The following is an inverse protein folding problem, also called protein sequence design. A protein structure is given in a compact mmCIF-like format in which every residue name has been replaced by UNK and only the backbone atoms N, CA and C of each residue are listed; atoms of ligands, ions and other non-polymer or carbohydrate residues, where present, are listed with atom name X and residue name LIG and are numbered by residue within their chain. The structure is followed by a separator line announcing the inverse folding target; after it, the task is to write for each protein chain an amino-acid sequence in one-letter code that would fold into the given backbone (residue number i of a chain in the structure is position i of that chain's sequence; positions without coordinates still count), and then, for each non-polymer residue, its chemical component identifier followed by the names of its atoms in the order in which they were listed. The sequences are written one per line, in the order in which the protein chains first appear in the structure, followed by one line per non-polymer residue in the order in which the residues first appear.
data_IF_209430568564
#
_entry.id   IF_209430568564
#
_cell.length_a   1.000
_cell.length_b   1.000
_cell.length_c   1.000
_cell.angle_alpha   90.00
_cell.angle_beta   90.00
_cell.angle_gamma   90.00
#
_symmetry.space_group_name_H-M   'P 1'
#
loop_
_entity.id
_entity.type
_entity.pdbx_description
1 polymer ?
#
# COMPACT_ATOMS: atom_id res chain seq x y z
N UNK A 1 12.68 -14.56 -8.38
CA UNK A 1 13.57 -14.97 -9.71
C UNK A 1 12.74 -16.16 -10.67
N UNK A 2 12.24 -16.14 -11.19
CA UNK A 2 12.23 -17.49 -12.17
C UNK A 2 12.77 -16.94 -12.82
N UNK A 3 13.71 -18.56 -12.97
CA UNK A 3 14.55 -18.45 -14.25
C UNK A 3 13.90 -19.08 -15.23
N UNK A 4 13.06 -18.68 -15.46
CA UNK A 4 12.52 -19.17 -17.17
C UNK A 4 13.29 -18.38 -18.20
N UNK A 5 14.08 -19.32 -18.88
CA UNK A 5 14.45 -18.45 -20.16
C UNK A 5 12.91 -17.45 -20.96
N UNK A 6 13.34 -16.54 -21.07
CA UNK A 6 12.11 -15.17 -21.82
C UNK A 6 11.99 -16.03 -23.53
N UNK A 7 12.75 -17.07 -23.87
CA UNK A 7 12.25 -17.68 -25.21
C UNK A 7 11.71 -18.68 -25.38
N UNK A 8 11.07 -19.14 -24.17
CA UNK A 8 9.70 -19.84 -24.27
C UNK A 8 8.21 -19.18 -24.54
N UNK A 9 8.30 -17.93 -24.31
CA UNK A 9 7.11 -17.18 -24.05
C UNK A 9 6.60 -17.11 -25.63
N UNK A 10 7.03 -17.21 -26.95
CA UNK A 10 6.82 -16.70 -28.37
C UNK A 10 6.27 -18.56 -28.46
N UNK A 11 5.27 -18.17 -29.45
CA UNK A 11 4.44 -20.01 -30.17
C UNK A 11 6.05 -20.80 -30.67
N UNK A 12 5.48 -22.06 -30.64
CA UNK A 12 6.53 -22.99 -31.52
C UNK A 12 6.30 -22.77 -32.71
N UNK A 13 5.59 -21.92 -33.32
CA UNK A 13 5.39 -21.90 -34.54
C UNK A 13 5.79 -20.33 -35.31
N UNK A 14 6.70 -19.77 -34.16
CA UNK A 14 7.12 -18.65 -34.24
C UNK A 14 8.44 -18.53 -35.81
N UNK A 15 8.24 -17.58 -36.12
CA UNK A 15 9.04 -17.50 -37.45
C UNK A 15 10.14 -16.27 -37.23
N UNK A 16 11.33 -16.24 -37.22
CA UNK A 16 11.90 -14.96 -37.06
C UNK A 16 11.76 -14.47 -38.28
N UNK A 17 11.79 -13.04 -37.62
CA UNK A 17 11.93 -11.56 -38.78
C UNK A 17 12.08 -11.79 -40.16
N UNK A 18 13.52 -11.71 -39.64
CA UNK A 18 14.08 -12.31 -40.93
C UNK A 18 13.70 -12.96 -42.21
N UNK A 19 13.18 -13.86 -41.64
CA UNK A 19 11.88 -14.99 -42.43
C UNK A 19 11.19 -14.93 -42.98
N UNK A 20 10.49 -13.91 -42.26
CA UNK A 20 8.82 -13.46 -42.80
C UNK A 20 8.62 -12.47 -44.49
N UNK A 21 8.17 -12.88 -45.40
CA UNK A 21 7.61 -12.29 -46.49
C UNK A 21 7.24 -10.62 -46.17
N UNK A 22 6.73 -10.95 -45.36
CA UNK A 22 5.91 -9.32 -44.88
C UNK A 22 6.60 -8.66 -44.45
N UNK A 23 8.27 -8.94 -43.82
CA UNK A 23 9.32 -8.17 -43.33
C UNK A 23 10.42 -7.76 -44.47
N UNK A 24 10.53 -8.21 -45.08
CA UNK A 24 11.56 -7.87 -46.36
C UNK A 24 12.13 -6.18 -46.77
N UNK A 25 11.20 -5.64 -46.72
CA UNK A 25 11.35 -4.15 -46.95
C UNK A 25 11.52 -3.38 -45.42
N UNK A 26 11.81 -3.82 -44.35
CA UNK A 26 12.62 -3.34 -43.62
C UNK A 26 13.93 -4.27 -43.20
N UNK A 27 14.77 -3.18 -42.94
CA UNK A 27 16.11 -3.42 -42.72
C UNK A 27 16.23 -3.52 -40.89
N UNK A 28 16.60 -4.43 -40.64
CA UNK A 28 17.00 -4.37 -39.05
C UNK A 28 18.03 -3.55 -38.64
N UNK A 29 17.56 -2.59 -37.10
CA UNK A 29 18.18 -1.85 -36.84
C UNK A 29 19.21 -2.40 -35.26
N UNK A 30 20.63 -2.85 -35.56
CA UNK A 30 20.86 -3.40 -34.50
C UNK A 30 21.14 -2.32 -32.84
N UNK A 31 21.13 -3.14 -32.16
CA UNK A 31 21.65 -1.91 -30.98
C UNK A 31 23.05 -1.60 -30.69
N UNK A 32 23.20 -0.12 -30.57
CA UNK A 32 24.25 0.35 -30.62
C UNK A 32 24.73 0.46 -28.93
N UNK A 33 25.54 -0.57 -28.33
CA UNK A 33 25.90 -0.08 -27.04
C UNK A 33 27.66 0.22 -27.10
N UNK A 34 27.83 0.76 -28.36
CA UNK A 34 29.26 1.47 -28.00
C UNK A 34 30.43 0.55 -28.33
N UNK A 35 31.80 1.09 -28.87
CA UNK A 35 32.82 -0.06 -28.79
C UNK A 35 33.50 -0.42 -27.51
N UNK A 36 33.17 -0.03 -26.00
CA UNK A 36 33.82 -1.06 -24.72
C UNK A 36 32.18 -0.85 -23.91
N UNK A 37 31.42 -2.02 -24.52
CA UNK A 37 29.75 -1.87 -24.20
C UNK A 37 30.08 -2.47 -22.77
N UNK A 38 29.00 -1.84 -21.88
CA UNK A 38 29.02 -2.37 -20.48
C UNK A 38 27.67 -3.04 -20.38
N UNK A 39 27.75 -4.23 -19.07
CA UNK A 39 26.34 -4.19 -18.35
C UNK A 39 25.58 -4.93 -19.69
N UNK A 40 26.70 -5.64 -20.74
CA UNK A 40 25.77 -6.62 -21.54
C UNK A 40 25.05 -7.60 -21.96
N UNK A 41 24.19 -7.57 -22.10
CA UNK A 41 23.03 -8.91 -22.07
C UNK A 41 23.33 -9.60 -23.38
N UNK A 42 24.34 -11.24 -22.96
CA UNK A 42 23.98 -12.25 -24.13
C UNK A 42 22.15 -12.31 -24.55
N UNK A 43 21.86 -11.75 -25.08
CA UNK A 43 20.33 -12.14 -25.82
C UNK A 43 20.41 -13.14 -26.21
N UNK A 44 19.57 -13.52 -26.66
CA UNK A 44 18.60 -14.70 -27.53
C UNK A 44 19.14 -14.85 -28.91
N UNK A 45 19.05 -15.80 -30.35
CA UNK A 45 18.68 -14.94 -31.45
C UNK A 45 17.55 -14.27 -31.73
N UNK A 46 16.30 -15.04 -31.25
CA UNK A 46 15.23 -14.50 -31.07
C UNK A 46 14.86 -13.19 -30.39
N UNK A 47 15.45 -13.04 -29.36
CA UNK A 47 15.44 -11.86 -28.89
C UNK A 47 16.41 -10.45 -29.44
N UNK A 48 17.30 -10.22 -30.20
CA UNK A 48 17.93 -9.63 -31.40
C UNK A 48 17.09 -9.51 -32.05
N UNK A 49 16.41 -11.12 -32.83
CA UNK A 49 15.85 -10.53 -34.54
C UNK A 49 14.36 -9.71 -34.02
N UNK A 50 13.75 -9.98 -33.09
CA UNK A 50 12.50 -8.84 -32.62
C UNK A 50 12.92 -7.52 -32.17
N UNK A 51 13.98 -7.89 -31.70
CA UNK A 51 14.39 -6.03 -30.62
C UNK A 51 15.18 -5.21 -32.31
N UNK A 52 15.99 -5.43 -32.78
CA UNK A 52 16.59 -5.32 -34.00
C UNK A 52 15.20 -4.21 -35.09
N UNK A 53 14.13 -5.38 -35.42
CA UNK A 53 12.94 -4.93 -35.87
C UNK A 53 12.35 -4.00 -35.34
N UNK A 54 11.94 -4.32 -34.15
CA UNK A 54 11.74 -3.18 -33.75
C UNK A 54 11.92 -1.68 -33.28
N UNK A 55 13.18 -1.67 -33.14
CA UNK A 55 14.49 0.10 -33.64
C UNK A 55 13.91 0.03 -35.01
N UNK A 56 14.55 -1.16 -35.77
CA UNK A 56 13.78 0.05 -37.20
C UNK A 56 12.30 0.33 -37.56
N UNK A 57 10.77 -0.58 -37.09
CA UNK A 57 9.76 0.19 -37.06
C UNK A 57 9.70 1.38 -36.15
N UNK A 58 10.26 1.80 -34.97
CA UNK A 58 10.42 2.91 -33.93
C UNK A 58 11.34 3.77 -34.76
N UNK A 59 12.19 3.97 -35.63
CA UNK A 59 13.32 4.57 -36.22
C UNK A 59 12.17 5.38 -37.51
N UNK A 60 11.72 4.20 -38.21
CA UNK A 60 10.70 5.04 -39.14
C UNK A 60 9.74 5.09 -39.01
N UNK A 61 9.28 5.74 -37.40
CA UNK A 61 8.13 6.06 -36.89
C UNK A 61 6.54 5.38 -37.50
N UNK A 62 6.74 4.21 -37.87
CA UNK A 62 5.77 3.25 -38.95
C UNK A 62 4.77 2.94 -37.53
N UNK A 63 3.58 3.28 -38.11
CA UNK A 63 2.27 3.05 -37.41
C UNK A 63 1.11 2.12 -38.04
N UNK A 64 1.34 0.79 -38.05
CA UNK A 64 1.01 -0.57 -38.63
C UNK A 64 0.31 -1.47 -38.21
N UNK A 65 -0.56 -2.39 -38.83
CA UNK A 65 -0.95 -3.39 -37.96
C UNK A 65 0.05 -4.79 -37.98
N UNK A 66 1.40 -4.55 -38.70
CA UNK A 66 2.13 -5.46 -38.21
C UNK A 66 3.36 -4.92 -37.74
N UNK A 67 3.63 -3.26 -37.52
CA UNK A 67 4.21 -3.09 -36.03
C UNK A 67 3.63 -3.09 -35.13
N UNK A 68 2.51 -3.38 -34.73
CA UNK A 68 1.15 -3.37 -33.70
C UNK A 68 1.57 -4.99 -33.20
N UNK A 69 1.43 -5.94 -34.18
CA UNK A 69 1.47 -7.68 -33.31
C UNK A 69 3.32 -7.51 -33.50
N UNK A 70 4.20 -6.60 -33.77
CA UNK A 70 5.67 -6.54 -33.43
C UNK A 70 6.03 -6.57 -31.84
N UNK A 71 5.11 -5.37 -31.27
CA UNK A 71 5.00 -5.05 -30.24
C UNK A 71 4.52 -5.73 -29.41
N UNK A 72 3.37 -6.83 -29.72
CA UNK A 72 2.99 -8.15 -28.97
C UNK A 72 4.17 -9.48 -28.37
N UNK A 73 5.31 -9.66 -29.64
CA UNK A 73 6.59 -10.21 -29.38
C UNK A 73 7.37 -9.94 -28.47
N UNK A 74 7.83 -8.42 -28.32
CA UNK A 74 8.93 -7.47 -27.88
C UNK A 74 8.37 -7.86 -26.11
N UNK A 75 7.03 -7.84 -26.32
CA UNK A 75 6.32 -7.32 -24.97
C UNK A 75 6.48 -8.68 -23.74
N UNK A 76 5.91 -9.93 -25.00
CA UNK A 76 6.42 -11.43 -24.52
C UNK A 76 7.82 -11.70 -23.90
N UNK A 77 8.83 -11.28 -24.98
CA UNK A 77 10.00 -11.24 -24.50
C UNK A 77 10.60 -10.50 -23.45
N UNK A 78 10.05 -8.97 -23.08
CA UNK A 78 10.60 -8.42 -21.82
C UNK A 78 8.97 -7.20 -21.46
N UNK A 79 8.22 -7.81 -20.96
CA UNK A 79 7.25 -7.02 -20.69
C UNK A 79 7.41 -5.66 -19.93
N UNK A 80 8.54 -5.31 -19.44
CA UNK A 80 8.95 -4.36 -18.50
C UNK A 80 9.88 -3.03 -19.35
N UNK A 81 9.53 -3.22 -20.49
CA UNK A 81 9.90 -2.76 -21.73
C UNK A 81 9.21 -1.15 -21.72
N UNK A 82 9.20 0.40 -21.45
CA UNK A 82 7.99 1.06 -21.23
C UNK A 82 7.91 1.39 -22.60
N UNK A 83 9.22 1.55 -23.48
CA UNK A 83 9.04 1.93 -24.66
C UNK A 83 8.46 1.22 -25.71
N UNK A 84 8.43 0.66 -25.65
CA UNK A 84 7.23 -0.96 -25.87
C UNK A 84 6.09 -0.20 -25.73
N UNK A 85 5.85 0.05 -24.68
CA UNK A 85 3.92 0.24 -24.71
C UNK A 85 3.94 1.26 -24.82
N UNK A 86 5.01 2.05 -24.32
CA UNK A 86 4.51 3.56 -24.82
C UNK A 86 4.12 3.65 -26.65
N UNK A 87 4.85 2.87 -27.34
CA UNK A 87 4.96 2.93 -28.92
C UNK A 87 3.27 2.07 -29.49
N UNK A 88 3.15 0.93 -28.80
CA UNK A 88 1.80 0.46 -28.87
C UNK A 88 0.94 1.30 -28.88
N UNK A 89 0.75 2.21 -27.59
CA UNK A 89 -0.13 2.99 -27.55
C UNK A 89 -0.33 3.81 -28.50
N UNK A 90 0.71 4.58 -29.49
CA UNK A 90 1.13 5.71 -30.34
C UNK A 90 0.24 4.83 -31.82
N UNK A 91 0.83 3.76 -31.57
CA UNK A 91 0.15 2.36 -32.52
C UNK A 91 -1.64 2.43 -32.77
N UNK A 92 -1.85 2.00 -31.36
CA UNK A 92 -3.57 1.95 -31.23
C UNK A 92 -4.17 3.12 -31.69
N UNK A 93 -3.63 4.13 -31.25
CA UNK A 93 -4.48 5.82 -31.75
C UNK A 93 -4.52 5.72 -33.23
N UNK A 94 -2.84 5.66 -34.17
CA UNK A 94 -2.81 5.93 -34.92
C UNK A 94 -4.15 5.42 -36.22
N UNK A 95 -3.69 3.56 -35.78
CA UNK A 95 -4.97 2.62 -36.39
C UNK A 95 -6.35 2.99 -36.23
N UNK A 96 -6.60 3.70 -35.06
CA UNK A 96 -8.18 3.80 -34.38
C UNK A 96 -9.01 2.41 -33.89
N UNK A 97 -7.34 1.33 -33.32
CA UNK A 97 -8.32 -0.04 -33.37
C UNK A 97 -8.98 -0.12 -32.29
N UNK A 98 -9.36 -1.27 -32.15
CA UNK A 98 -10.94 -1.53 -30.91
C UNK A 98 -9.89 -2.14 -29.76
N UNK A 99 -10.36 -0.95 -28.54
CA UNK A 99 -9.68 -0.55 -27.70
C UNK A 99 -10.36 -2.26 -26.97
N UNK A 100 -11.41 -2.69 -27.14
CA UNK A 100 -12.37 -3.87 -25.79
C UNK A 100 -11.04 -5.56 -26.58
N UNK A 101 -10.06 -5.13 -27.57
CA UNK A 101 -9.62 -6.03 -27.81
C UNK A 101 -8.23 -5.86 -27.03
N UNK A 102 -8.07 -4.85 -26.83
CA UNK A 102 -6.85 -4.30 -26.48
C UNK A 102 -6.97 -4.72 -24.60
N UNK A 103 -8.32 -4.33 -24.38
CA UNK A 103 -8.63 -4.60 -23.12
C UNK A 103 -8.18 -6.14 -22.55
N UNK A 104 -8.66 -7.41 -23.78
CA UNK A 104 -8.62 -8.55 -23.56
C UNK A 104 -7.12 -9.34 -23.62
N UNK A 105 -6.24 -8.26 -24.47
CA UNK A 105 -4.77 -8.43 -24.45
C UNK A 105 -4.38 -8.58 -23.19
N UNK A 106 -4.38 -6.91 -22.26
CA UNK A 106 -3.62 -6.46 -21.26
C UNK A 106 -3.66 -7.08 -19.87
N UNK A 107 -5.40 -7.86 -20.19
CA UNK A 107 -5.87 -8.76 -18.86
C UNK A 107 -4.94 -10.10 -18.86
N UNK A 108 -4.93 -10.40 -19.99
CA UNK A 108 -3.94 -11.71 -20.21
C UNK A 108 -2.75 -11.74 -20.04
N UNK A 109 -1.82 -10.56 -20.44
CA UNK A 109 -0.37 -9.85 -20.02
C UNK A 109 -0.37 -9.64 -17.99
N UNK A 110 -1.35 -9.25 -17.65
CA UNK A 110 -1.50 -9.11 -16.36
C UNK A 110 -1.72 -10.09 -15.06
N UNK A 111 -2.30 -10.99 -16.00
CA UNK A 111 -2.82 -12.56 -15.12
C UNK A 111 -1.22 -13.22 -15.21
N UNK A 112 -0.48 -12.91 -16.65
CA UNK A 112 1.03 -13.62 -16.52
C UNK A 112 2.06 -12.75 -15.52
N UNK A 113 1.73 -11.31 -15.90
CA UNK A 113 2.68 -10.77 -14.95
C UNK A 113 2.64 -9.39 -14.26
N UNK A 114 1.60 -9.92 -13.18
CA UNK A 114 0.63 -9.11 -11.96
C UNK A 114 1.17 -8.43 -11.14
N UNK A 115 3.07 -8.46 -11.06
CA UNK A 115 3.74 -6.88 -10.43
C UNK A 115 4.82 -6.89 -11.38
N UNK A 116 4.35 -6.37 -12.76
CA UNK A 116 4.53 -5.74 -13.69
C UNK A 116 4.29 -4.25 -13.62
N UNK A 117 5.09 -3.19 -13.44
CA UNK A 117 4.42 -1.67 -13.06
C UNK A 117 3.42 -1.10 -14.75
N UNK A 118 4.20 -1.24 -15.91
CA UNK A 118 4.03 -1.12 -16.82
C UNK A 118 1.80 -1.38 -17.97
N UNK A 119 2.02 -2.92 -17.57
CA UNK A 119 0.85 -3.33 -17.61
C UNK A 119 -0.36 -2.90 -16.86
N UNK A 120 -0.15 -2.89 -15.67
CA UNK A 120 -1.09 -2.35 -14.85
C UNK A 120 -1.54 -0.62 -15.23
N UNK A 121 -0.01 0.14 -15.83
CA UNK A 121 -0.31 1.42 -16.29
C UNK A 121 -1.44 1.33 -17.74
N UNK A 122 -0.70 0.64 -18.59
CA UNK A 122 -1.41 0.65 -19.99
C UNK A 122 -2.51 0.30 -20.00
N UNK A 123 -2.99 -0.67 -19.02
CA UNK A 123 -4.45 -0.95 -18.11
C UNK A 123 -5.18 0.00 -17.90
N UNK A 124 -4.87 0.69 -16.79
CA UNK A 124 -5.43 1.91 -16.86
C UNK A 124 -5.76 3.00 -17.99
N UNK A 125 -4.44 3.63 -18.89
CA UNK A 125 -5.11 4.21 -19.74
C UNK A 125 -5.97 3.63 -20.85
N UNK A 126 -6.32 2.70 -21.34
CA UNK A 126 -6.62 2.09 -22.30
C UNK A 126 -8.56 2.30 -21.53
N UNK A 127 -8.74 2.08 -20.26
CA UNK A 127 -9.89 2.67 -19.45
C UNK A 127 -9.50 3.92 -19.68
N UNK A 128 -9.32 4.58 -18.95
CA UNK A 128 -9.19 5.99 -19.37
C UNK A 128 -9.81 6.66 -20.95
N UNK A 129 -9.37 6.22 -21.90
CA UNK A 129 -9.69 6.47 -23.11
C UNK A 129 -10.95 5.86 -23.73
N UNK A 130 -11.17 4.57 -22.97
CA UNK A 130 -12.79 3.78 -23.13
C UNK A 130 -14.02 4.63 -22.08
N UNK A 131 -12.89 5.33 -21.30
CA UNK A 131 -13.84 5.63 -20.21
C UNK A 131 -15.25 4.64 -19.81
N UNK A 132 -14.62 3.32 -19.78
CA UNK A 132 -15.21 2.38 -19.29
C UNK A 132 -14.72 1.29 -18.17
N UNK A 133 -15.56 1.67 -16.80
CA UNK A 133 -14.40 0.79 -15.54
C UNK A 133 -15.47 -0.75 -15.71
N UNK A 134 -16.26 -1.13 -16.57
CA UNK A 134 -16.84 -2.06 -15.77
C UNK A 134 -16.57 -3.25 -15.78
N UNK A 135 -15.08 -3.57 -16.39
CA UNK A 135 -14.49 -5.45 -16.07
C UNK A 135 -13.21 -4.90 -14.76
N UNK A 136 -13.09 -3.59 -14.28
CA UNK A 136 -11.91 -3.26 -13.60
C UNK A 136 -11.71 -4.10 -11.93
N UNK A 137 -13.27 -3.92 -11.61
CA UNK A 137 -13.36 -4.34 -10.20
C UNK A 137 -13.55 -6.32 -9.95
N UNK A 138 -13.55 -6.72 -11.38
CA UNK A 138 -13.74 -8.22 -11.44
C UNK A 138 -12.33 -8.43 -12.03
N UNK A 139 -11.30 -8.09 -12.74
CA UNK A 139 -9.97 -7.96 -13.03
C UNK A 139 -9.18 -7.74 -11.52
N UNK A 140 -9.40 -6.73 -11.34
CA UNK A 140 -8.26 -7.08 -9.75
C UNK A 140 -8.97 -7.87 -8.58
N UNK A 141 -10.04 -8.40 -8.31
CA UNK A 141 -10.61 -9.44 -7.63
C UNK A 141 -9.52 -10.55 -8.30
N UNK A 142 -9.89 -10.75 -9.01
CA UNK A 142 -9.32 -11.94 -9.83
C UNK A 142 -7.56 -12.16 -9.32
N UNK A 143 -7.05 -11.22 -9.81
CA UNK A 143 -5.89 -10.75 -9.51
C UNK A 143 -5.33 -11.03 -7.89
N UNK A 144 -6.55 -10.31 -7.48
CA UNK A 144 -6.37 -10.98 -5.46
C UNK A 144 -6.20 -11.80 -4.88
N UNK A 145 -7.37 -12.83 -5.76
CA UNK A 145 -7.79 -14.27 -5.54
C UNK A 145 -6.79 -14.86 -5.59
N UNK A 146 -5.62 -14.60 -6.50
CA UNK A 146 -4.12 -15.32 -6.62
C UNK A 146 -3.35 -15.21 -5.96
N UNK A 147 -2.99 -13.49 -5.26
CA UNK A 147 -2.11 -12.54 -4.35
C UNK A 147 -2.90 -11.75 -3.47
N UNK A 148 -3.59 -11.84 -2.90
CA UNK A 148 -3.56 -10.88 -2.28
C UNK A 148 -3.47 -9.77 -1.45
N UNK A 149 -2.21 -9.60 -1.88
CA UNK A 149 -1.20 -8.86 -0.95
C UNK A 149 -0.88 -8.00 -2.61
N UNK A 150 -0.77 -8.25 -3.58
CA UNK A 150 -0.46 -7.74 -4.93
C UNK A 150 -0.82 -5.90 -4.80
N UNK A 151 0.15 -5.04 -4.49
CA UNK A 151 0.48 -4.27 -4.68
C UNK A 151 -0.32 -3.30 -5.68
N UNK A 152 -0.21 -3.55 -6.77
CA UNK A 152 -0.43 -2.92 -8.12
C UNK A 152 -1.83 -3.27 -8.26
N UNK A 153 -2.48 -4.68 -8.07
CA UNK A 153 -3.81 -4.58 -7.66
C UNK A 153 -4.68 -3.66 -6.91
N UNK A 154 -3.97 -3.68 -5.57
CA UNK A 154 -5.32 -2.83 -4.73
C UNK A 154 -4.58 -1.35 -5.41
N UNK A 155 -3.90 -0.72 -5.83
CA UNK A 155 -3.34 0.47 -6.12
C UNK A 155 -4.62 0.73 -7.51
N UNK A 156 -4.66 0.22 -8.38
CA UNK A 156 -5.46 0.07 -9.29
C UNK A 156 -7.06 0.05 -9.03
N UNK A 157 -7.31 -1.06 -8.24
CA UNK A 157 -8.46 -0.66 -7.57
C UNK A 157 -9.02 0.56 -6.98
N UNK A 158 -8.34 0.84 -6.31
CA UNK A 158 -8.66 2.19 -5.20
C UNK A 158 -8.59 3.38 -6.65
N UNK A 159 -8.18 3.56 -7.49
CA UNK A 159 -7.68 4.41 -8.69
C UNK A 159 -9.48 3.86 -9.44
N UNK A 160 -9.64 3.00 -10.03
CA UNK A 160 -10.70 3.13 -10.60
C UNK A 160 -12.11 3.00 -9.82
N UNK A 161 -11.33 2.79 -8.35
CA UNK A 161 -13.13 3.30 -7.42
C UNK A 161 -12.96 4.80 -7.66
N UNK A 162 -11.88 5.12 -6.71
CA UNK A 162 -12.18 6.87 -7.11
C UNK A 162 -12.73 7.42 -8.23
N UNK A 163 -12.20 7.14 -9.18
CA UNK A 163 -12.25 7.80 -10.69
C UNK A 163 -13.62 7.70 -10.84
N UNK A 164 -14.66 6.32 -10.63
CA UNK A 164 -15.75 6.24 -11.20
C UNK A 164 -16.42 5.89 -10.28
N UNK A 165 -16.61 6.36 -8.89
CA UNK A 165 -17.12 6.49 -7.80
C UNK A 165 -17.95 4.86 -7.74
N UNK A 166 -17.18 3.69 -7.78
CA UNK A 166 -17.53 2.37 -7.43
C UNK A 166 -17.75 1.86 -6.00
N UNK A 167 -18.02 3.24 -4.94
CA UNK A 167 -17.67 2.57 -3.70
C UNK A 167 -18.92 1.45 -3.15
N UNK A 168 -19.79 1.09 -3.57
CA UNK A 168 -21.25 0.56 -3.35
C UNK A 168 -21.44 -0.67 -2.79
N UNK A 169 -20.41 -1.88 -3.72
CA UNK A 169 -20.47 -3.02 -2.37
C UNK A 169 -18.82 -3.09 -1.96
N UNK A 170 -18.09 -2.15 -2.09
CA UNK A 170 -16.23 -2.70 -1.72
C UNK A 170 -16.21 -2.93 -0.21
N UNK A 171 -17.32 -1.85 0.51
CA UNK A 171 -17.39 -2.43 2.05
C UNK A 171 -17.19 -3.59 2.43
N UNK A 172 -18.33 -4.65 1.83
CA UNK A 172 -18.81 -5.95 1.81
C UNK A 172 -17.65 -6.81 1.21
N UNK A 173 -17.01 -6.32 0.13
CA UNK A 173 -15.91 -7.17 -0.57
C UNK A 173 -14.71 -7.07 0.46
N UNK A 174 -14.39 -5.93 1.31
CA UNK A 174 -13.15 -6.18 2.47
C UNK A 174 -13.95 -6.64 3.30
N UNK A 175 -14.87 -6.70 3.48
CA UNK A 175 -15.47 -7.54 4.91
C UNK A 175 -15.21 -9.11 4.63
N UNK A 176 -15.79 -9.35 3.64
CA UNK A 176 -15.47 -10.82 3.09
C UNK A 176 -13.97 -11.33 3.11
N UNK A 177 -12.99 -10.61 2.40
CA UNK A 177 -11.29 -10.44 2.88
C UNK A 177 -11.09 -10.68 3.90
N UNK A 178 -11.40 -10.17 4.84
CA UNK A 178 -10.97 -9.98 6.32
C UNK A 178 -11.45 -10.97 7.13
N UNK A 179 -12.37 -11.96 6.72
CA UNK A 179 -13.12 -13.00 7.06
C UNK A 179 -12.67 -13.98 6.93
N UNK A 180 -11.63 -13.91 5.55
CA UNK A 180 -11.16 -15.05 4.94
C UNK A 180 -9.38 -14.67 5.63
N UNK A 181 -9.04 -13.56 5.90
CA UNK A 181 -7.61 -13.83 6.42
C UNK A 181 -7.60 -12.15 7.24
N UNK A 182 -7.77 -12.51 8.31
CA UNK A 182 -7.63 -11.67 9.61
C UNK A 182 -6.58 -10.56 9.80
N UNK A 183 -5.68 -11.14 9.14
CA UNK A 183 -4.14 -10.48 8.63
C UNK A 183 -3.99 -9.59 7.99
N UNK A 184 -4.50 -10.09 6.78
CA UNK A 184 -4.90 -9.29 5.50
C UNK A 184 -4.32 -7.64 5.48
N UNK A 185 -3.41 -7.24 5.89
CA UNK A 185 -3.34 -5.65 6.11
C UNK A 185 -3.99 -4.73 4.98
N UNK A 186 -3.40 -5.40 4.01
CA UNK A 186 -4.23 -4.80 2.71
C UNK A 186 -5.60 -4.50 2.04
N UNK A 187 -6.46 -5.56 3.02
CA UNK A 187 -7.51 -5.76 3.18
C UNK A 187 -8.71 -4.22 4.36
N UNK A 188 -7.34 -4.07 5.69
CA UNK A 188 -7.48 -3.66 6.67
C UNK A 188 -7.67 -2.22 6.03
N UNK A 189 -6.06 -1.71 5.26
CA UNK A 189 -5.96 -0.45 4.37
C UNK A 189 -7.17 0.05 3.72
N UNK A 190 -7.48 -1.21 2.70
CA UNK A 190 -9.21 -0.65 1.78
C UNK A 190 -10.03 -0.57 2.56
N UNK A 191 -10.66 -0.76 4.05
CA UNK A 191 -11.60 -0.56 4.68
C UNK A 191 -11.54 0.82 5.18
N UNK A 192 -10.28 1.38 5.56
CA UNK A 192 -10.23 2.80 5.93
C UNK A 192 -9.95 3.45 5.37
N UNK A 193 -9.70 2.81 3.60
CA UNK A 193 -9.63 3.68 2.12
C UNK A 193 -11.40 4.05 2.08
N UNK A 194 -12.43 2.95 2.07
CA UNK A 194 -13.88 3.61 1.61
C UNK A 194 -14.14 3.80 2.95
N UNK A 195 -14.09 3.66 4.46
CA UNK A 195 -14.51 4.41 5.06
C UNK A 195 -14.49 6.37 5.29
N UNK A 196 -12.83 6.29 4.77
CA UNK A 196 -12.25 7.78 4.75
C UNK A 196 -12.62 8.37 3.38
N UNK A 197 -13.72 7.90 2.65
CA UNK A 197 -14.09 8.45 1.34
C UNK A 197 -15.67 9.27 1.82
N UNK A 198 -16.44 8.33 2.48
CA UNK A 198 -17.59 8.81 2.94
C UNK A 198 -17.40 9.69 4.56
N UNK A 199 -16.15 9.56 5.35
CA UNK A 199 -16.36 10.26 6.76
C UNK A 199 -16.51 9.65 7.53
N UNK A 200 -15.76 9.78 9.05
CA UNK A 200 -16.03 9.78 10.07
C UNK A 200 -17.22 9.83 10.77
N UNK A 201 -18.23 9.81 11.12
CA UNK A 201 -19.56 10.19 11.57
C UNK A 201 -19.47 9.59 13.00
N UNK A 202 -19.48 10.17 14.01
CA UNK A 202 -19.62 8.92 15.42
C UNK A 202 -20.42 8.03 15.34
N UNK A 203 -21.62 7.64 14.61
CA UNK A 203 -22.13 6.72 14.41
C UNK A 203 -21.39 5.44 13.38
N UNK A 204 -20.61 5.76 12.07
CA UNK A 204 -19.49 5.04 11.57
C UNK A 204 -17.98 4.63 12.33
N UNK A 205 -17.68 5.62 13.73
CA UNK A 205 -16.62 5.62 14.15
C UNK A 205 -16.67 4.49 15.30
N UNK A 206 -18.15 4.52 16.03
CA UNK A 206 -18.42 3.84 17.08
C UNK A 206 -18.45 2.35 16.86
N UNK A 207 -19.33 2.24 15.20
CA UNK A 207 -19.46 0.81 14.70
C UNK A 207 -18.43 0.32 14.40
N UNK A 208 -17.10 0.92 13.95
CA UNK A 208 -15.83 1.00 13.40
C UNK A 208 -15.11 0.08 14.61
N UNK A 209 -15.15 0.33 15.08
CA UNK A 209 -14.41 0.68 16.90
C UNK A 209 -14.97 -1.04 17.43
N UNK A 210 -16.44 -0.90 17.26
CA UNK A 210 -16.97 -2.15 17.90
C UNK A 210 -16.39 -3.22 17.03
N UNK A 211 -16.31 -3.13 15.82
CA UNK A 211 -16.02 -4.26 14.65
C UNK A 211 -14.48 -4.38 14.83
N UNK A 212 -13.49 -3.46 14.93
CA UNK A 212 -12.34 -3.75 15.38
C UNK A 212 -11.92 -4.11 16.49
N UNK A 213 -12.38 -4.06 17.75
CA UNK A 213 -12.65 -5.07 18.87
C UNK A 213 -12.80 -6.42 19.05
N UNK A 214 -14.06 -6.48 17.82
CA UNK A 214 -14.59 -7.74 17.93
C UNK A 214 -13.53 -8.60 17.28
N UNK A 215 -12.41 -8.13 15.98
CA UNK A 215 -11.81 -8.98 15.47
C UNK A 215 -10.07 -8.78 16.65
N UNK A 216 -10.02 -7.96 17.00
CA UNK A 216 -9.77 -8.55 18.12
C UNK A 216 -9.20 -9.62 19.24
N UNK A 217 -10.65 -9.51 19.26
CA UNK A 217 -11.27 -11.16 20.39
C UNK A 217 -10.59 -12.29 19.69
N UNK A 218 -10.65 -12.24 19.03
CA UNK A 218 -10.44 -13.61 17.78
C UNK A 218 -8.98 -13.96 17.97
N UNK A 219 -8.48 -12.92 16.95
CA UNK A 219 -6.77 -13.32 17.42
C UNK A 219 -6.38 -12.13 17.98
N UNK A 220 -5.56 -11.88 19.16
CA UNK A 220 -5.02 -10.92 19.80
C UNK A 220 -3.63 -10.54 19.31
N UNK A 221 -2.78 -11.27 18.80
CA UNK A 221 -1.56 -10.88 18.53
C UNK A 221 -2.04 -10.87 16.82
N UNK A 222 -2.76 -10.00 16.29
CA UNK A 222 -2.84 -9.53 14.92
C UNK A 222 -2.40 -7.78 15.08
N UNK A 223 -1.51 -7.37 14.39
CA UNK A 223 -1.01 -6.17 14.54
C UNK A 223 -2.38 -5.11 13.42
N UNK A 224 -2.63 -6.19 12.67
CA UNK A 224 -3.15 -5.03 11.74
C UNK A 224 -4.87 -4.24 12.10
N UNK A 225 -5.28 -5.06 12.71
CA UNK A 225 -6.81 -4.80 13.74
C UNK A 225 -6.50 -3.65 14.63
N UNK A 226 -5.18 -3.85 15.33
CA UNK A 226 -4.59 -2.85 16.43
C UNK A 226 -4.51 -1.46 15.76
N UNK A 227 -3.54 -1.21 14.30
CA UNK A 227 -2.92 -0.16 13.39
C UNK A 227 -4.56 0.45 12.74
N UNK A 228 -5.32 -0.48 12.57
CA UNK A 228 -6.72 0.12 12.01
C UNK A 228 -7.72 0.97 13.25
N UNK A 229 -7.79 0.27 14.79
CA UNK A 229 -8.08 0.93 15.58
C UNK A 229 -7.56 2.09 16.16
N UNK A 230 -5.98 1.87 16.34
CA UNK A 230 -5.29 3.63 16.17
C UNK A 230 -5.63 4.35 14.91
N UNK A 231 -5.94 3.97 13.85
CA UNK A 231 -5.74 5.27 13.11
C UNK A 231 -7.48 5.15 12.91
N UNK A 232 -8.54 4.72 13.61
CA UNK A 232 -9.67 5.06 13.46
C UNK A 232 -10.30 6.26 14.93
N UNK A 233 -9.24 5.72 15.80
CA UNK A 233 -9.27 6.68 17.16
C UNK A 233 -8.39 7.85 17.44
N UNK A 234 -6.96 7.93 16.28
CA UNK A 234 -6.71 9.63 16.17
C UNK A 234 -6.87 10.09 14.59
N UNK A 235 -8.33 10.19 14.62
CA UNK A 235 -8.75 10.87 13.50
C UNK A 235 -9.42 12.22 13.94
N UNK A 236 -8.21 13.10 14.05
CA UNK A 236 -8.37 14.32 14.63
C UNK A 236 -7.78 14.70 15.42
N UNK A 237 -7.97 15.68 16.43
CA UNK A 237 -7.19 15.92 17.61
C UNK A 237 -7.57 15.10 18.80
N UNK A 238 -8.58 14.12 18.62
CA UNK A 238 -8.95 12.98 19.83
C UNK A 238 -8.02 12.38 20.41
N UNK A 239 -8.51 12.40 21.34
CA UNK A 239 -7.60 11.40 22.56
C UNK A 239 -8.03 10.10 22.80
N UNK A 240 -6.75 9.14 23.00
CA UNK A 240 -7.27 7.79 22.69
C UNK A 240 -8.50 7.20 24.24
N UNK A 241 -8.69 8.08 25.19
CA UNK A 241 -9.36 7.62 26.26
C UNK A 241 -10.73 8.88 26.06
N UNK A 242 -10.95 9.41 24.76
CA UNK A 242 -12.72 9.59 24.70
C UNK A 242 -13.39 8.87 23.93
N UNK A 243 -12.95 7.21 24.26
CA UNK A 243 -13.97 5.90 23.85
C UNK A 243 -13.83 5.10 25.30
N UNK A 244 -14.38 5.30 25.94
CA UNK A 244 -14.19 4.36 27.66
C UNK A 244 -14.21 3.08 27.31
N UNK A 245 -14.86 2.80 26.23
CA UNK A 245 -15.67 1.58 25.84
C UNK A 245 -13.88 0.49 25.12
N UNK A 246 -13.23 1.83 24.73
CA UNK A 246 -12.20 1.15 24.30
C UNK A 246 -11.31 1.22 25.37
N UNK A 247 -11.17 1.83 26.25
CA UNK A 247 -10.35 1.89 27.51
C UNK A 247 -10.67 0.66 28.79
N UNK A 248 -11.57 0.54 28.55
CA UNK A 248 -12.14 -0.85 29.49
C UNK A 248 -12.07 -2.31 28.76
N UNK A 249 -11.61 -2.41 27.64
CA UNK A 249 -11.67 -3.48 26.07
C UNK A 249 -9.90 -3.51 26.92
N UNK A 250 -9.28 -2.64 26.97
CA UNK A 250 -7.74 -2.86 26.34
C UNK A 250 -7.13 -2.86 27.75
N UNK A 251 -7.97 -2.60 29.27
CA UNK A 251 -7.31 -3.01 30.29
C UNK A 251 -8.10 -4.13 31.11
N UNK A 252 -9.39 -4.51 30.56
CA UNK A 252 -10.10 -6.16 30.78
C UNK A 252 -8.57 -7.10 29.86
N UNK A 253 -8.34 -6.98 28.72
CA UNK A 253 -7.32 -7.78 28.31
C UNK A 253 -6.20 -7.93 29.00
N UNK A 254 -5.51 -7.06 29.54
CA UNK A 254 -4.41 -6.87 29.81
C UNK A 254 -4.35 -7.90 31.26
N UNK A 255 -5.45 -7.35 31.95
CA UNK A 255 -5.92 -7.85 33.30
C UNK A 255 -6.26 -9.48 33.08
N UNK A 256 -6.64 -9.94 32.15
CA UNK A 256 -6.80 -11.37 32.06
C UNK A 256 -5.78 -11.61 31.28
N UNK A 257 -4.15 -11.46 31.73
CA UNK A 257 -2.98 -11.77 31.16
C UNK A 257 -2.50 -11.64 29.72
N UNK A 258 -3.50 -10.92 28.99
CA UNK A 258 -2.84 -10.91 27.65
C UNK A 258 -1.57 -9.68 28.12
N UNK A 259 -0.56 -10.37 26.93
CA UNK A 259 0.81 -9.96 27.14
C UNK A 259 0.78 -9.58 25.20
N UNK A 260 0.42 -9.87 24.38
CA UNK A 260 0.01 -8.62 23.31
C UNK A 260 0.98 -8.08 22.78
N UNK A 261 2.41 -7.51 22.17
CA UNK A 261 3.04 -6.30 22.09
C UNK A 261 2.48 -4.65 21.71
N UNK A 262 1.29 -5.52 20.79
CA UNK A 262 0.64 -4.63 19.83
C UNK A 262 -0.39 -4.08 21.09
N UNK A 263 -1.07 -4.89 22.22
CA UNK A 263 -1.59 -4.50 23.69
C UNK A 263 -1.22 -3.52 24.37
N UNK A 264 0.02 -4.06 24.61
CA UNK A 264 1.10 -3.31 25.74
C UNK A 264 1.63 -1.94 25.33
N UNK A 265 2.11 -2.37 23.94
CA UNK A 265 1.79 -0.45 22.94
C UNK A 265 0.94 0.46 22.56
N UNK A 266 -0.16 -0.13 23.24
CA UNK A 266 -1.80 0.66 23.27
C UNK A 266 -2.00 1.14 24.68
N UNK A 267 -1.68 0.57 25.81
CA UNK A 267 -1.72 1.03 26.83
C UNK A 267 -0.97 1.98 27.23
N UNK A 268 0.62 2.02 26.66
CA UNK A 268 1.70 2.54 26.40
C UNK A 268 1.36 4.14 25.97
N UNK A 269 0.79 4.18 24.94
CA UNK A 269 0.34 5.69 24.48
C UNK A 269 -0.97 6.13 25.06
N UNK A 270 -2.08 5.16 25.08
CA UNK A 270 -2.76 5.86 26.56
C UNK A 270 -2.47 6.40 27.50
N UNK A 271 -1.97 5.43 28.29
CA UNK A 271 -1.28 6.13 29.66
C UNK A 271 -0.37 7.45 29.36
N UNK A 272 0.26 7.44 28.20
CA UNK A 272 1.73 8.70 28.12
C UNK A 272 0.34 9.68 27.91
N UNK A 273 -0.42 9.90 27.18
CA UNK A 273 -1.17 10.69 26.58
C UNK A 273 -2.22 11.38 27.98
N UNK A 274 -2.35 10.42 29.10
CA UNK A 274 -3.35 10.57 30.67
C UNK A 274 -2.01 11.31 31.18
N UNK A 275 -1.23 11.03 31.76
CA UNK A 275 0.03 11.55 32.34
C UNK A 275 0.62 12.88 31.80
N UNK A 276 0.33 12.76 30.81
CA UNK A 276 0.83 15.00 30.14
C UNK A 276 -0.27 15.53 30.23
N UNK A 277 -1.41 15.41 30.65
CA UNK A 277 -2.63 16.33 30.90
C UNK A 277 -2.71 17.11 32.36
N UNK A 278 -2.54 18.34 32.51
CA UNK A 278 -2.41 18.97 33.18
C UNK A 278 -3.58 18.81 34.59
N UNK A 279 -5.01 18.66 34.09
CA UNK A 279 -5.90 18.36 34.68
C UNK A 279 -6.00 16.88 35.40
N UNK A 280 -5.30 16.25 34.83
CA UNK A 280 -5.19 14.95 35.44
C UNK A 280 -5.07 14.54 37.08
N UNK A 281 -5.41 14.07 37.81
CA UNK A 281 -5.12 13.64 39.08
C UNK A 281 -4.13 12.61 39.44
N UNK A 282 -4.29 11.73 38.17
CA UNK A 282 -3.16 10.39 38.70
C UNK A 282 -2.36 10.34 37.61
N UNK A 283 -1.45 11.52 37.64
CA UNK A 283 -0.49 11.67 36.41
C UNK A 283 0.65 10.98 36.97
N UNK A 284 1.07 10.96 38.22
CA UNK A 284 2.16 10.03 38.68
C UNK A 284 2.06 8.52 38.69
N UNK A 285 1.09 7.76 38.87
CA UNK A 285 0.92 6.39 38.38
C UNK A 285 0.51 6.51 37.29
N UNK A 286 -0.11 7.11 36.18
CA UNK A 286 0.24 6.66 34.66
C UNK A 286 1.49 6.71 34.56
N UNK A 287 2.13 7.59 34.67
CA UNK A 287 3.15 7.75 34.14
C UNK A 287 4.42 6.39 34.38
N UNK A 288 4.29 5.87 36.05
CA UNK A 288 5.27 4.25 36.75
C UNK A 288 4.59 3.79 35.66
N UNK A 289 3.23 3.60 35.17
CA UNK A 289 2.84 2.45 34.54
C UNK A 289 3.42 2.23 32.77
N UNK A 290 3.50 3.68 32.19
CA UNK A 290 4.19 3.73 31.09
C UNK A 290 5.80 3.23 31.35
N UNK A 291 6.33 3.53 32.25
CA UNK A 291 7.76 3.18 32.80
C UNK A 291 7.92 1.95 32.67
N UNK A 292 7.00 0.98 33.27
CA UNK A 292 7.01 -0.27 33.90
C UNK A 292 6.78 -1.44 32.51
N UNK A 293 5.39 -0.66 31.48
CA UNK A 293 5.53 -1.61 30.19
C UNK A 293 6.45 -0.72 29.47
N UNK A 294 7.35 0.28 29.29
CA UNK A 294 8.15 -0.10 28.62
C UNK A 294 9.44 -0.69 28.80
N UNK A 295 9.28 -1.27 30.09
CA UNK A 295 10.42 -2.26 30.59
C UNK A 295 10.36 -3.24 30.23
N UNK A 296 8.55 -3.89 30.73
CA UNK A 296 8.48 -4.72 30.12
C UNK A 296 8.86 -5.51 28.16
N UNK A 297 8.42 -4.46 27.53
CA UNK A 297 8.87 -4.48 26.27
C UNK A 297 9.73 -4.63 25.72
N UNK A 298 10.45 -3.89 26.43
CA UNK A 298 12.11 -4.04 26.32
C UNK A 298 12.91 -5.00 26.42
N UNK A 299 12.53 -6.01 27.74
CA UNK A 299 13.17 -6.92 28.21
C UNK A 299 12.43 -8.38 27.94
N UNK A 300 11.10 -8.12 28.03
CA UNK A 300 10.51 -9.74 27.65
C UNK A 300 9.59 -9.29 26.32
N UNK A 301 8.81 -8.23 26.19
CA UNK A 301 7.75 -8.64 24.73
C UNK A 301 7.69 -8.18 23.78
N UNK A 302 9.42 -7.25 23.45
CA UNK A 302 8.98 -6.63 22.38
C UNK A 302 10.58 -6.37 22.16
N UNK A 303 11.74 -7.59 22.56
CA UNK A 303 12.92 -7.18 23.10
C UNK A 303 13.53 -6.73 21.36
N UNK A 304 12.92 -7.24 20.09
CA UNK A 304 13.58 -6.65 18.86
C UNK A 304 13.66 -5.12 18.93
N UNK A 305 12.49 -4.69 19.54
CA UNK A 305 12.21 -3.00 19.74
C UNK A 305 13.03 -2.62 21.32
N UNK A 306 13.60 -2.97 21.48
CA UNK A 306 14.08 -2.83 23.21
C UNK A 306 14.40 -1.04 22.64
N UNK A 307 15.91 -0.50 22.22
CA UNK A 307 16.07 0.99 21.75
C UNK A 307 14.79 1.57 21.78
N UNK A 308 13.79 1.11 20.92
CA UNK A 308 12.54 2.24 20.75
C UNK A 308 11.87 2.54 22.29
N UNK A 309 11.56 1.21 23.15
CA UNK A 309 10.74 0.87 24.46
C UNK A 309 11.63 2.19 25.09
N UNK A 310 13.10 1.74 25.39
CA UNK A 310 13.87 2.79 25.69
C UNK A 310 14.16 4.24 25.55
N UNK A 311 13.78 4.45 24.17
CA UNK A 311 13.89 5.78 24.18
C UNK A 311 12.42 6.82 24.31
N UNK A 312 11.16 5.95 24.18
CA UNK A 312 9.94 6.23 24.31
C UNK A 312 9.81 6.59 26.06
N UNK A 313 10.25 5.33 27.06
CA UNK A 313 10.58 5.90 28.42
C UNK A 313 10.96 7.02 28.86
N UNK A 314 12.86 7.27 28.22
CA UNK A 314 13.39 8.73 28.22
C UNK A 314 13.04 9.89 27.65
N UNK A 315 11.36 9.88 26.54
CA UNK A 315 10.81 10.95 26.11
C UNK A 315 9.92 11.19 26.89
N UNK A 316 9.09 10.39 27.52
CA UNK A 316 8.47 10.80 28.41
C UNK A 316 8.57 11.69 30.23
N UNK A 317 9.85 10.92 30.54
CA UNK A 317 10.85 11.56 31.44
C UNK A 317 11.03 12.87 31.07
N UNK A 318 11.29 13.14 29.87
CA UNK A 318 12.05 14.54 29.55
C UNK A 318 10.94 15.59 29.63
N UNK A 319 9.83 15.11 29.26
CA UNK A 319 8.03 15.67 28.97
C UNK A 319 7.78 16.24 30.39
N UNK A 320 8.19 15.28 31.08
CA UNK A 320 7.23 15.76 32.80
C UNK A 320 8.27 16.43 33.30
N UNK A 321 9.39 16.53 33.67
CA UNK A 321 10.51 17.26 33.79
C UNK A 321 10.44 18.84 33.35
N UNK A 322 10.25 18.91 31.80
CA UNK A 322 9.60 20.17 31.76
C UNK A 322 8.52 20.77 31.98
N UNK A 323 7.51 19.84 32.11
CA UNK A 323 6.21 20.40 33.02
C UNK A 323 5.84 20.70 34.07
N UNK A 324 6.85 19.64 34.73
CA UNK A 324 6.63 20.35 36.36
C UNK A 324 7.40 21.61 36.54
N UNK A 325 9.15 22.04 35.56
CA UNK A 325 9.51 22.81 35.54
C UNK A 325 9.00 24.38 35.53
N UNK A 326 7.90 24.04 34.57
CA UNK A 326 6.74 25.22 34.11
C UNK A 326 5.60 25.53 35.13
N UNK A 327 5.40 24.50 35.63
CA UNK A 327 4.50 24.71 36.98
C UNK A 327 4.98 25.09 37.68
N UNK A 328 6.81 25.11 38.50
CA UNK A 328 7.03 25.46 39.34
C UNK A 328 7.45 27.35 39.09
N UNK A 329 7.60 27.58 37.95
CA UNK A 329 7.20 28.88 37.19
C UNK A 329 6.05 29.90 37.06
N UNK A 330 5.19 29.05 36.94
CA UNK A 330 3.83 29.82 36.62
C UNK A 330 3.10 29.78 38.07
N UNK A 331 3.55 28.88 39.49
CA UNK A 331 3.61 29.05 40.47
C UNK A 331 4.12 30.42 40.84
N UNK A 332 5.37 30.52 41.20
CA UNK A 332 6.47 31.12 41.59
C UNK A 332 5.82 32.76 41.63
N UNK A 333 5.52 33.03 40.01
CA UNK A 333 4.61 34.60 39.44
C UNK A 333 3.52 34.78 39.98
N UNK A 334 2.62 33.70 40.11
CA UNK A 334 1.10 34.29 40.96
C UNK A 334 1.66 34.48 42.69
N UNK A 335 2.40 33.78 42.85
CA UNK A 335 2.20 34.08 44.34
C UNK A 335 3.41 35.32 44.61
N UNK A 336 4.07 35.67 43.66
CA UNK A 336 4.50 37.09 43.40
C UNK A 336 3.79 38.36 43.78
N UNK A 337 3.01 38.20 42.96
CA UNK A 337 1.28 39.17 42.86
C UNK A 337 0.43 39.04 43.97
N UNK A 338 0.33 38.25 44.45
CA UNK A 338 -0.59 38.07 45.87
C UNK A 338 0.23 38.41 46.87
N UNK A 339 1.31 38.80 47.33
CA UNK A 339 2.10 39.68 48.10
C UNK A 339 2.59 41.05 48.07
N UNK A 340 2.33 41.68 46.78
CA UNK A 340 2.19 43.67 46.53
C UNK A 340 0.48 44.11 46.41
N UNK A 341 -0.82 43.26 47.25
CA UNK A 341 -1.92 43.79 47.29
C UNK A 341 -1.89 43.75 48.80
N UNK A 342 -0.98 44.00 49.58
CA UNK A 342 -1.08 43.94 51.52
C UNK A 342 -0.02 44.28 51.85
N UNK A 343 -0.22 46.37 51.15
CA UNK A 343 0.06 47.34 51.81
C UNK A 343 -0.61 48.78 51.75
#
# INVERSE_FOLDING_TARGET
MSDGSSDEELSPDWIPYCRRKDWVDVTPLEQDDGENPVVVIAYSEKFKDVYDYLRAIIANEEKSERALELTKDALSLNTANYTVWQYRRDILKALNSDLSEELDYVERVIKDNPKNYQVWHHRRVIVEWMDDPSRELELTEAVLQMDAKNYHAWQHRQWAIKAYDLFDDELQYVDRLISEDLRNNSAWNQRYFVLNHFGFTTEVLQREVHYAMNRIRIVKNNESVWNFLRGLLKQGEKTLDQFPEVVEFVEELYNCGNRSPYLIAFLIDLYEEKSLRPEESNREDYSNKVFDLCKAMANEHDVIRKKYWEYLAERLKRRLTCMNNNDEQDNESNNGTEENMST
#
